data_IF_185633967794
#
_entry.id   IF_185633967794
#
_cell.length_a   1.000
_cell.length_b   1.000
_cell.length_c   1.000
_cell.angle_alpha   90.00
_cell.angle_beta   90.00
_cell.angle_gamma   90.00
#
_symmetry.space_group_name_H-M   'P 1'
#
loop_
_entity.id
_entity.type
_entity.pdbx_description
1 polymer ?
#
# COMPACT_ATOMS: atom_id res chain seq x y z
N UNK A 1 -16.21 -18.26 4.05
CA UNK A 1 -16.30 -19.47 3.49
C UNK A 1 -14.54 -19.64 3.39
N UNK A 2 -14.15 -20.54 3.02
CA UNK A 2 -12.90 -21.01 3.04
C UNK A 2 -12.12 -20.81 1.56
N UNK A 3 -11.23 -20.69 1.46
CA UNK A 3 -10.44 -20.06 0.18
C UNK A 3 -10.41 -21.02 -0.38
N UNK A 4 -10.47 -20.88 -1.85
CA UNK A 4 -10.27 -21.65 -3.21
C UNK A 4 -9.07 -21.39 -3.98
N UNK A 5 -8.52 -22.26 -4.18
CA UNK A 5 -7.05 -22.36 -5.28
C UNK A 5 -8.03 -22.09 -6.79
N UNK A 6 -7.72 -20.79 -7.50
CA UNK A 6 -8.60 -20.71 -8.61
C UNK A 6 -7.44 -21.18 -9.64
N UNK A 7 -5.77 -20.73 -9.46
CA UNK A 7 -4.93 -21.28 -9.91
C UNK A 7 -3.56 -21.56 -9.21
N UNK A 8 -2.54 -21.98 -9.64
CA UNK A 8 -1.39 -22.17 -8.70
C UNK A 8 -0.75 -20.57 -7.64
N UNK A 9 -0.82 -20.95 -6.68
CA UNK A 9 -0.71 -19.37 -6.23
C UNK A 9 -1.45 -18.44 -6.18
N UNK A 10 -3.01 -18.87 -6.82
CA UNK A 10 -3.73 -17.77 -6.73
C UNK A 10 -5.17 -17.63 -5.67
N UNK A 11 -5.41 -17.92 -4.37
CA UNK A 11 -6.58 -17.83 -4.09
C UNK A 11 -7.54 -17.10 -3.92
N UNK A 12 -8.84 -17.42 -4.08
CA UNK A 12 -10.18 -16.68 -4.14
C UNK A 12 -11.33 -17.01 -2.76
N UNK A 13 -11.75 -16.15 -2.02
CA UNK A 13 -12.61 -16.20 -1.33
C UNK A 13 -14.05 -15.61 -1.22
N UNK A 14 -15.27 -16.04 -1.33
CA UNK A 14 -16.69 -15.67 -1.82
C UNK A 14 -16.89 -14.76 -2.94
N UNK A 15 -15.57 -14.96 -3.76
CA UNK A 15 -16.28 -13.94 -5.01
C UNK A 15 -16.34 -14.79 -6.44
N UNK A 16 -16.60 -14.46 -7.11
CA UNK A 16 -16.55 -15.43 -8.53
C UNK A 16 -16.43 -14.92 -10.01
N UNK A 17 -14.54 -14.89 -10.26
CA UNK A 17 -14.09 -14.68 -11.42
C UNK A 17 -14.90 -15.08 -12.80
N UNK A 18 -15.22 -14.31 -13.85
CA UNK A 18 -14.10 -12.70 -13.57
C UNK A 18 -14.95 -12.04 -12.99
N UNK A 19 -14.49 -11.10 -12.45
CA UNK A 19 -14.66 -9.63 -12.21
C UNK A 19 -14.71 -8.45 -13.07
N UNK A 20 -15.34 -7.25 -13.08
CA UNK A 20 -15.18 -6.51 -13.89
C UNK A 20 -14.31 -5.35 -13.34
N UNK A 21 -13.39 -4.92 -13.89
CA UNK A 21 -12.29 -4.07 -13.26
C UNK A 21 -12.99 -2.60 -13.38
N UNK A 22 -13.66 -2.39 -14.67
CA UNK A 22 -14.19 -1.29 -14.83
C UNK A 22 -15.69 -0.94 -13.76
N UNK A 23 -16.22 -1.88 -12.40
CA UNK A 23 -17.09 -1.74 -11.91
C UNK A 23 -16.53 -1.11 -10.74
N UNK A 24 -15.16 -1.05 -10.48
CA UNK A 24 -14.60 0.38 -9.31
C UNK A 24 -14.55 1.24 -9.74
N UNK A 25 -13.88 2.03 -8.82
CA UNK A 25 -13.51 3.71 -8.85
C UNK A 25 -12.39 3.79 -8.34
N UNK A 26 -11.87 3.26 -7.69
CA UNK A 26 -10.70 3.34 -6.58
C UNK A 26 -9.93 2.46 -6.53
N UNK A 27 -8.81 2.51 -6.35
CA UNK A 27 -7.78 1.31 -5.81
C UNK A 27 -6.62 2.17 -4.68
N UNK A 28 -6.93 1.39 -3.75
CA UNK A 28 -5.83 1.91 -2.50
C UNK A 28 -4.76 0.69 -2.52
N UNK A 29 -3.11 1.24 -2.78
CA UNK A 29 -1.83 0.49 -2.40
C UNK A 29 -1.48 0.74 -1.25
N UNK A 30 -1.34 -0.26 0.04
CA UNK A 30 0.00 0.07 0.81
C UNK A 30 1.01 -0.08 -0.36
N UNK A 31 2.42 0.13 0.41
CA UNK A 31 3.89 0.88 -0.30
C UNK A 31 4.77 -0.58 0.00
N UNK A 32 4.88 -0.42 1.27
CA UNK A 32 6.32 -1.57 1.89
C UNK A 32 5.58 -3.13 1.79
N UNK A 33 6.33 -3.99 0.68
CA UNK A 33 6.53 -5.10 1.09
C UNK A 33 5.06 -5.41 0.03
N UNK A 34 4.37 -4.22 -1.03
CA UNK A 34 3.25 -4.89 -1.85
C UNK A 34 3.77 -4.29 -2.97
N UNK A 35 3.66 -2.94 -3.06
CA UNK A 35 4.42 -2.27 -4.21
C UNK A 35 5.43 -1.95 -4.49
N UNK A 36 6.58 -2.38 -3.48
CA UNK A 36 7.98 -2.14 -3.08
C UNK A 36 8.39 -3.21 -2.38
N UNK A 37 9.58 -3.86 -2.91
CA UNK A 37 10.19 -4.71 -2.10
C UNK A 37 10.89 -4.96 -0.84
N UNK A 38 10.83 -3.76 -0.03
CA UNK A 38 11.38 -3.55 0.92
C UNK A 38 10.31 -2.72 2.39
N UNK A 39 10.68 -2.65 3.04
CA UNK A 39 10.01 -1.94 4.53
C UNK A 39 11.24 -0.92 4.70
N UNK A 40 10.50 0.52 3.94
CA UNK A 40 11.40 1.36 3.93
C UNK A 40 12.22 2.32 5.31
N UNK A 41 11.40 1.47 6.70
CA UNK A 41 11.80 1.77 7.67
C UNK A 41 12.86 0.73 8.18
N UNK A 42 12.87 -0.11 8.24
CA UNK A 42 14.01 -1.26 8.47
C UNK A 42 15.27 -1.44 7.64
N UNK A 43 15.07 -0.55 6.46
CA UNK A 43 15.97 -0.18 5.65
C UNK A 43 16.97 0.65 6.43
N UNK A 44 16.70 1.71 7.15
CA UNK A 44 16.66 2.60 7.87
C UNK A 44 17.50 2.20 9.07
N UNK A 45 16.81 1.73 9.51
CA UNK A 45 16.65 0.92 11.33
C UNK A 45 16.28 -0.31 11.59
N UNK A 46 17.21 -0.88 11.94
CA UNK A 46 17.37 -2.38 12.61
C UNK A 46 16.02 -2.76 13.89
N UNK A 47 15.02 -2.54 14.30
CA UNK A 47 14.23 -2.78 15.43
C UNK A 47 12.89 -2.91 15.01
N UNK A 48 12.18 -3.70 16.30
CA UNK A 48 10.74 -4.00 15.93
C UNK A 48 10.04 -3.42 16.83
N UNK A 49 10.51 -1.76 17.42
CA UNK A 49 9.68 -1.28 17.98
C UNK A 49 8.35 -0.58 17.16
N UNK A 50 7.71 0.41 17.66
CA UNK A 50 6.52 1.17 17.39
C UNK A 50 7.48 2.79 16.57
N UNK A 51 6.46 2.50 15.28
CA UNK A 51 6.94 3.68 14.27
C UNK A 51 7.39 5.14 14.92
N UNK A 52 7.33 5.51 16.40
CA UNK A 52 8.25 6.92 16.31
C UNK A 52 9.44 6.58 17.48
N UNK A 53 9.52 5.41 17.21
CA UNK A 53 10.39 4.70 18.40
C UNK A 53 11.42 4.58 17.45
N UNK A 54 11.11 3.74 16.20
CA UNK A 54 12.28 3.76 15.63
C UNK A 54 12.59 5.16 14.29
N UNK A 55 11.58 6.15 14.46
CA UNK A 55 11.87 7.36 13.85
C UNK A 55 12.75 8.23 14.41
N UNK A 56 12.92 7.46 16.00
CA UNK A 56 13.59 8.62 17.02
C UNK A 56 14.94 7.87 16.98
N UNK A 57 15.51 6.85 16.46
CA UNK A 57 16.60 6.53 15.83
C UNK A 57 17.32 7.10 15.00
N UNK A 58 16.39 7.50 14.17
CA UNK A 58 17.24 7.90 12.94
C UNK A 58 17.31 9.87 13.04
N UNK A 59 17.58 10.23 13.98
CA UNK A 59 17.71 11.46 14.96
C UNK A 59 19.54 11.72 14.36
N UNK A 60 19.54 13.13 13.83
CA UNK A 60 20.84 13.20 13.30
C UNK A 60 21.59 12.47 12.21
N UNK A 61 20.93 11.61 11.45
CA UNK A 61 21.02 10.74 10.02
C UNK A 61 21.34 11.79 8.96
N UNK A 62 21.88 11.76 7.84
CA UNK A 62 22.03 13.36 6.74
C UNK A 62 20.74 12.89 6.23
N UNK A 63 19.96 13.67 5.85
CA UNK A 63 18.81 13.39 5.03
C UNK A 63 18.97 12.90 3.51
N UNK A 64 20.11 12.27 3.19
CA UNK A 64 20.33 11.81 2.15
C UNK A 64 20.88 10.65 1.99
N UNK A 65 20.26 9.84 3.39
CA UNK A 65 20.62 8.21 3.52
C UNK A 65 19.21 8.23 2.85
N UNK A 66 17.91 8.84 2.96
CA UNK A 66 17.04 8.63 2.40
C UNK A 66 16.97 8.51 0.57
N UNK A 67 17.71 8.93 -0.14
CA UNK A 67 18.16 9.08 -1.27
C UNK A 67 18.58 7.73 -1.92
N UNK A 68 19.61 7.41 -0.76
CA UNK A 68 20.73 6.47 -1.14
C UNK A 68 19.89 4.96 -0.96
N UNK A 69 19.07 4.85 -0.05
CA UNK A 69 17.49 3.61 -0.03
C UNK A 69 16.98 3.41 -1.16
N UNK A 70 16.39 4.56 -1.97
CA UNK A 70 15.66 5.09 -2.75
C UNK A 70 16.55 4.25 -3.87
N UNK A 71 17.67 5.09 -4.26
CA UNK A 71 18.51 4.46 -5.58
C UNK A 71 19.18 3.07 -5.35
N UNK A 72 19.73 2.54 -3.99
CA UNK A 72 20.49 1.65 -4.24
C UNK A 72 19.32 0.25 -3.88
N UNK A 73 18.17 0.48 -2.97
CA UNK A 73 17.25 -0.90 -2.45
C UNK A 73 16.12 -1.00 -2.95
N UNK A 74 15.56 -0.05 -2.87
CA UNK A 74 14.21 0.00 -3.71
C UNK A 74 13.72 -0.39 -4.81
N UNK A 75 12.86 -1.22 -5.14
CA UNK A 75 12.52 -1.71 -6.41
C UNK A 75 10.89 -2.06 -6.24
N UNK A 76 10.09 -1.96 -7.55
CA UNK A 76 8.90 -2.16 -7.72
C UNK A 76 8.83 -3.94 -7.58
N UNK A 77 7.94 -4.40 -6.77
CA UNK A 77 7.45 -5.62 -6.91
C UNK A 77 7.10 -6.40 -8.29
N UNK A 78 7.38 -7.07 -8.82
CA UNK A 78 6.99 -8.30 -10.09
C UNK A 78 5.17 -7.79 -10.24
N UNK A 79 5.28 -6.99 -11.43
CA UNK A 79 4.07 -7.14 -11.95
C UNK A 79 2.82 -6.02 -11.84
N UNK A 80 3.53 -5.20 -10.60
CA UNK A 80 3.46 -3.86 -10.22
C UNK A 80 2.61 -2.97 -11.44
N UNK A 81 3.32 -2.76 -12.15
CA UNK A 81 3.33 -1.71 -13.44
C UNK A 81 2.45 -1.71 -14.21
N UNK A 82 2.24 -3.20 -14.60
CA UNK A 82 1.04 -3.71 -15.97
C UNK A 82 0.09 -3.62 -14.93
N UNK A 83 -0.34 -4.24 -13.27
CA UNK A 83 -1.39 -4.12 -12.70
C UNK A 83 -1.72 -2.64 -12.52
N UNK A 84 -0.88 -1.82 -12.04
CA UNK A 84 -1.59 -0.09 -12.12
C UNK A 84 -1.86 0.36 -13.51
N UNK A 85 -1.16 -0.02 -14.29
CA UNK A 85 -1.47 0.30 -15.71
C UNK A 85 -2.85 0.19 -16.35
N UNK A 86 -3.29 -1.51 -15.92
CA UNK A 86 -4.86 -2.06 -16.50
C UNK A 86 -5.49 -1.15 -15.45
N UNK A 87 -5.52 -0.96 -14.45
CA UNK A 87 -6.65 -0.24 -13.38
C UNK A 87 -6.65 1.26 -14.07
N UNK A 88 -5.31 1.76 -14.36
CA UNK A 88 -5.99 3.15 -14.56
C UNK A 88 -6.68 3.15 -16.36
N UNK A 89 -5.91 2.40 -17.04
CA UNK A 89 -6.83 2.02 -18.68
C UNK A 89 -8.26 1.98 -18.14
N UNK A 90 -8.90 1.30 -17.09
CA UNK A 90 -10.05 0.81 -16.53
C UNK A 90 -10.86 1.70 -15.72
N UNK A 91 -10.01 3.28 -15.20
CA UNK A 91 -10.74 4.52 -15.18
C UNK A 91 -10.94 4.95 -13.47
N UNK A 92 -9.96 3.42 -13.23
CA UNK A 92 -10.16 3.73 -11.46
C UNK A 92 -8.91 4.79 -11.06
N UNK A 93 -9.54 5.44 -10.28
CA UNK A 93 -8.21 6.65 -9.45
C UNK A 93 -7.22 5.79 -8.51
N UNK A 94 -6.39 6.24 -8.55
CA UNK A 94 -5.44 5.17 -7.96
C UNK A 94 -4.93 6.05 -6.75
N UNK A 95 -4.69 5.57 -5.44
CA UNK A 95 -4.43 5.73 -4.17
C UNK A 95 -3.43 5.15 -3.38
N UNK A 96 -1.99 5.81 -3.04
CA UNK A 96 -0.98 4.97 -2.32
C UNK A 96 -1.20 5.71 -1.04
N UNK A 97 -1.68 4.61 0.17
CA UNK A 97 -1.24 4.57 1.42
C UNK A 97 -0.21 3.60 2.11
N UNK A 98 0.46 4.77 3.18
CA UNK A 98 1.83 3.68 3.34
C UNK A 98 2.00 4.25 5.21
N UNK A 99 2.32 3.05 6.23
CA UNK A 99 2.99 3.77 7.40
C UNK A 99 4.11 4.31 6.75
N UNK A 100 4.95 4.01 5.99
CA UNK A 100 6.18 4.48 5.36
C UNK A 100 6.44 6.10 5.39
N UNK A 101 7.26 6.71 4.78
CA UNK A 101 7.40 8.10 4.60
C UNK A 101 7.16 8.71 2.82
N UNK A 102 6.80 9.71 3.25
CA UNK A 102 6.54 10.35 1.92
C UNK A 102 7.72 11.21 1.11
N UNK A 103 8.61 10.51 1.66
CA UNK A 103 9.94 11.07 0.58
C UNK A 103 9.82 9.84 -0.28
N UNK A 104 9.24 8.36 0.45
CA UNK A 104 9.14 7.24 -0.78
C UNK A 104 8.24 7.62 -1.76
N UNK A 105 7.02 7.31 -1.11
CA UNK A 105 5.66 7.33 -1.79
C UNK A 105 5.41 8.48 -3.02
N UNK A 106 6.04 9.49 -2.36
CA UNK A 106 5.77 10.57 -3.79
C UNK A 106 6.80 10.10 -4.50
N UNK A 107 7.53 9.43 -4.80
CA UNK A 107 8.63 9.23 -5.71
C UNK A 107 7.66 7.57 -6.93
N UNK A 108 7.01 6.81 -5.82
CA UNK A 108 6.71 5.78 -5.95
C UNK A 108 5.00 7.03 -7.19
N UNK A 109 4.40 7.57 -6.43
CA UNK A 109 3.71 8.28 -6.72
C UNK A 109 3.49 8.78 -8.37
N UNK A 110 5.03 9.24 -8.33
CA UNK A 110 5.29 9.55 -9.90
C UNK A 110 5.54 9.23 -10.76
N UNK A 111 6.79 8.35 -10.47
CA UNK A 111 7.00 6.34 -11.34
C UNK A 111 5.81 5.96 -11.75
N UNK A 112 4.88 5.51 -11.14
CA UNK A 112 3.69 5.05 -11.20
C UNK A 112 2.43 6.06 -11.38
N UNK A 113 2.46 7.17 -11.55
CA UNK A 113 1.43 8.13 -12.47
C UNK A 113 0.53 7.78 -11.00
N UNK A 114 0.42 7.71 -9.81
CA UNK A 114 -0.56 7.37 -9.80
C UNK A 114 -1.31 8.58 -8.88
N UNK A 115 -2.57 8.83 -8.96
CA UNK A 115 -3.72 9.95 -8.48
C UNK A 115 -2.68 10.71 -6.97
N UNK A 116 -2.95 9.91 -5.96
CA UNK A 116 -3.34 10.51 -4.75
C UNK A 116 -2.13 9.30 -4.02
N UNK A 117 -1.72 10.11 -2.69
CA UNK A 117 -0.40 9.72 -1.94
C UNK A 117 -0.97 10.03 -0.39
N UNK A 118 -0.71 9.41 0.45
CA UNK A 118 -0.75 9.40 1.92
C UNK A 118 0.12 8.62 2.86
N UNK A 119 0.83 9.02 3.23
CA UNK A 119 2.21 8.63 3.96
C UNK A 119 2.38 9.50 5.23
N UNK A 120 3.56 9.02 6.29
CA UNK A 120 3.82 10.06 7.10
C UNK A 120 5.03 10.73 6.52
N UNK A 121 5.46 11.88 7.30
CA UNK A 121 6.81 12.50 6.61
C UNK A 121 7.73 13.05 8.30
N UNK A 122 8.87 12.57 7.43
CA UNK A 122 10.19 12.98 8.12
C UNK A 122 9.96 14.32 9.01
N UNK A 123 10.74 14.60 9.94
CA UNK A 123 11.38 15.86 10.28
C UNK A 123 12.83 15.71 10.25
N UNK A 124 12.88 17.32 9.05
CA UNK A 124 14.61 17.06 8.45
C UNK A 124 14.77 19.00 8.84
N UNK A 125 15.76 18.90 9.98
CA UNK A 125 16.62 19.96 10.00
C UNK A 125 18.26 20.53 9.71
N UNK A 126 18.42 21.32 8.77
CA UNK A 126 19.96 21.11 8.49
C UNK A 126 20.40 20.82 7.97
N UNK A 127 19.68 19.64 6.46
CA UNK A 127 20.31 18.33 5.72
C UNK A 127 20.17 17.02 6.55
N UNK A 128 19.93 17.36 7.70
CA UNK A 128 19.42 15.90 9.10
C UNK A 128 18.24 15.41 9.20
N UNK A 129 17.70 14.44 9.76
CA UNK A 129 16.28 13.80 10.44
C UNK A 129 16.32 14.08 11.16
N UNK A 130 15.76 15.39 12.18
CA UNK A 130 15.12 14.94 13.75
C UNK A 130 15.26 14.07 14.75
N UNK A 131 14.79 12.27 13.98
CA UNK A 131 14.14 11.41 14.78
C UNK A 131 12.57 11.78 15.10
N UNK A 132 12.04 12.90 14.10
CA UNK A 132 10.38 13.21 14.76
C UNK A 132 9.80 12.40 13.29
N UNK A 133 8.53 12.85 13.33
CA UNK A 133 7.61 12.50 12.54
C UNK A 133 6.63 14.04 12.62
N UNK A 134 6.63 14.41 11.48
CA UNK A 134 6.13 15.98 10.88
C UNK A 134 4.91 15.76 11.43
N UNK A 135 4.24 16.58 12.53
CA UNK A 135 2.61 16.89 13.15
C UNK A 135 2.16 17.43 12.13
N UNK A 136 0.63 16.88 11.21
CA UNK A 136 0.09 17.85 10.30
C UNK A 136 -1.86 17.81 10.82
N UNK A 137 -2.16 18.96 10.52
CA UNK A 137 -3.17 19.35 11.32
C UNK A 137 -4.28 18.77 11.06
N UNK A 138 -4.22 17.83 9.53
CA UNK A 138 -5.58 17.09 9.27
C UNK A 138 -5.04 15.67 9.15
N UNK A 139 -4.22 15.33 9.98
CA UNK A 139 -4.54 13.58 10.20
C UNK A 139 -3.19 12.93 11.37
N UNK A 140 -3.58 11.89 12.05
CA UNK A 140 -2.64 11.13 12.67
C UNK A 140 -1.77 10.58 12.02
N UNK A 141 -0.83 9.76 12.56
CA UNK A 141 0.61 8.34 11.97
C UNK A 141 -0.54 7.92 11.08
N UNK A 142 -0.02 7.01 9.86
CA UNK A 142 -0.63 6.49 8.94
C UNK A 142 -0.39 5.31 9.91
N UNK A 143 -1.44 4.26 10.19
CA UNK A 143 -0.90 3.23 11.31
C UNK A 143 -2.65 2.56 10.35
N UNK A 144 -2.87 1.66 10.62
CA UNK A 144 -4.23 0.66 10.10
C UNK A 144 -5.44 1.47 10.12
N UNK A 145 -5.45 2.03 11.42
CA UNK A 145 -6.82 2.80 11.38
C UNK A 145 -6.78 3.85 10.41
N UNK A 146 -5.64 4.67 10.31
CA UNK A 146 -5.55 6.02 9.68
C UNK A 146 -5.87 5.69 7.98
N UNK A 147 -5.46 4.10 7.38
CA UNK A 147 -5.40 4.09 6.20
C UNK A 147 -6.62 3.50 5.68
N UNK A 148 -7.45 3.14 6.84
CA UNK A 148 -8.89 2.96 6.72
C UNK A 148 -9.57 4.00 6.73
N UNK A 149 -9.52 5.21 7.16
CA UNK A 149 -10.11 6.30 7.43
C UNK A 149 -9.86 7.10 6.20
N UNK A 150 -8.44 7.46 5.78
CA UNK A 150 -7.91 8.22 4.43
C UNK A 150 -8.75 7.25 3.18
N UNK A 151 -9.38 5.97 3.13
CA UNK A 151 -9.92 5.30 2.26
C UNK A 151 -11.18 5.64 2.19
N UNK A 152 -11.81 6.17 3.12
CA UNK A 152 -13.75 6.08 3.40
C UNK A 152 -13.84 7.30 3.32
N UNK A 153 -12.61 8.38 3.20
CA UNK A 153 -12.50 9.69 2.81
C UNK A 153 -12.46 9.82 1.19
N UNK A 154 -11.33 9.49 0.91
CA UNK A 154 -11.35 9.67 -0.77
C UNK A 154 -12.75 8.70 -1.69
N UNK A 155 -13.06 8.03 -1.06
CA UNK A 155 -14.55 7.39 -1.16
C UNK A 155 -15.65 8.32 -1.38
N UNK A 156 -15.50 8.77 -0.01
CA UNK A 156 -16.54 10.35 0.36
C UNK A 156 -16.22 11.21 -0.61
N UNK A 157 -15.18 11.46 -0.70
CA UNK A 157 -15.05 12.78 -1.90
C UNK A 157 -15.04 12.65 -3.42
N UNK A 158 -14.97 11.27 -3.88
CA UNK A 158 -15.37 10.76 -5.03
C UNK A 158 -16.80 10.38 -5.14
N UNK A 159 -17.68 10.42 -4.40
CA UNK A 159 -18.67 10.08 -4.40
C UNK A 159 -19.33 9.03 -4.55
N UNK A 160 -18.14 7.81 -4.16
CA UNK A 160 -18.43 6.21 -4.43
C UNK A 160 -18.80 5.89 -2.86
N UNK A 161 -19.49 4.37 -3.69
CA UNK A 161 -19.42 3.16 -2.13
C UNK A 161 -17.98 2.47 -2.10
N UNK A 162 -17.58 2.27 -1.26
CA UNK A 162 -16.50 1.47 -0.73
C UNK A 162 -16.62 0.57 -1.50
N UNK A 163 -17.70 -0.33 -1.94
CA UNK A 163 -17.87 -1.35 -2.78
C UNK A 163 -17.61 -1.41 -3.86
N UNK A 164 -16.83 -0.24 -4.53
CA UNK A 164 -16.23 -0.07 -5.35
C UNK A 164 -14.84 0.64 -5.50
N UNK A 165 -14.38 0.43 -4.37
CA UNK A 165 -13.27 0.54 -3.67
C UNK A 165 -12.24 -1.23 -3.87
N UNK A 166 -11.44 -1.20 -4.34
CA UNK A 166 -10.43 -2.56 -4.34
C UNK A 166 -9.17 -2.03 -3.20
N UNK A 167 -8.75 -2.31 -1.99
CA UNK A 167 -7.79 -2.62 -1.11
C UNK A 167 -6.77 -3.86 -1.25
N UNK A 168 -5.20 -3.32 -1.48
CA UNK A 168 -4.13 -4.19 -1.67
C UNK A 168 -3.29 -4.20 -0.84
N UNK A 169 -2.79 -4.84 0.08
CA UNK A 169 -2.14 -4.99 0.90
C UNK A 169 -1.04 -6.38 1.49
N UNK A 170 -0.26 -6.45 2.35
CA UNK A 170 0.36 -7.90 2.54
C UNK A 170 0.23 -7.79 4.47
N UNK A 171 0.19 -6.67 4.72
CA UNK A 171 0.31 -6.82 6.35
C UNK A 171 -1.08 -6.42 7.15
N UNK A 172 -0.79 -7.17 8.47
CA UNK A 172 -2.28 -6.67 9.33
C UNK A 172 -2.54 -5.50 9.67
N UNK A 173 -1.50 -4.63 9.83
CA UNK A 173 -2.09 -2.77 9.13
C UNK A 173 -2.58 -2.43 8.41
N UNK A 174 -2.67 -3.60 6.98
CA UNK A 174 -3.84 -3.27 5.97
C UNK A 174 -5.44 -3.66 6.30
N UNK A 175 -5.33 -5.11 7.38
CA UNK A 175 -6.94 -5.15 7.42
C UNK A 175 -7.96 -4.17 7.62
N UNK A 176 -7.64 -3.38 8.20
CA UNK A 176 -8.74 -2.32 8.46
C UNK A 176 -9.41 -1.43 7.34
N UNK A 177 -8.03 -1.19 6.30
CA UNK A 177 -8.47 -0.68 4.63
C UNK A 177 -9.09 -1.76 3.89
N UNK A 178 -8.26 -2.57 3.68
CA UNK A 178 -9.20 -3.89 3.25
C UNK A 178 -10.41 -4.69 3.39
N UNK A 179 -10.53 -4.35 4.28
CA UNK A 179 -12.47 -5.00 5.30
C UNK A 179 -13.07 -4.22 4.82
N UNK A 180 -12.75 -2.55 4.29
CA UNK A 180 -13.82 -1.75 4.06
C UNK A 180 -14.32 -1.32 2.58
N UNK A 181 -13.07 -2.20 1.79
CA UNK A 181 -13.07 -1.75 0.50
C UNK A 181 -14.11 -3.01 -0.22
N UNK A 182 -14.98 -3.11 -1.19
CA UNK A 182 -15.18 -4.11 -1.49
C UNK A 182 -14.64 -5.28 -2.44
N UNK A 183 -13.42 -4.56 -3.08
CA UNK A 183 -12.28 -6.17 -3.22
C UNK A 183 -11.28 -6.01 -2.28
N UNK A 184 -10.62 -6.78 -1.58
CA UNK A 184 -9.07 -7.01 -0.82
C UNK A 184 -8.53 -8.02 -1.69
N UNK A 185 -7.30 -7.36 -2.29
CA UNK A 185 -6.48 -8.18 -2.65
C UNK A 185 -5.25 -8.32 -1.60
N UNK A 186 -4.92 -9.19 -1.40
CA UNK A 186 -3.38 -9.66 -0.21
C UNK A 186 -2.44 -10.16 -1.61
N UNK A 187 -0.92 -9.86 -1.49
CA UNK A 187 -0.08 -9.87 -2.10
C UNK A 187 1.36 -10.36 -1.22
N UNK A 188 1.75 -11.81 -1.57
CA UNK A 188 2.44 -12.40 -0.39
C UNK A 188 2.37 -12.07 0.89
N UNK A 189 0.80 -12.34 0.88
CA UNK A 189 0.29 -11.85 2.48
C UNK A 189 1.23 -12.81 3.99
N UNK A 190 1.21 -12.58 4.68
CA UNK A 190 1.30 -12.84 5.67
C UNK A 190 -0.01 -13.19 6.75
N UNK A 191 -0.17 -15.02 7.10
CA UNK A 191 -1.16 -15.33 7.37
C UNK A 191 -2.06 -15.22 7.44
N UNK A 192 -2.34 -14.20 8.45
CA UNK A 192 -3.64 -13.92 9.49
C UNK A 192 -4.03 -12.50 8.20
N UNK A 193 -3.16 -12.15 7.18
CA UNK A 193 -4.14 -11.38 5.96
C UNK A 193 -4.61 -12.72 4.90
N UNK A 194 -3.76 -13.61 4.90
CA UNK A 194 -4.60 -14.63 3.52
C UNK A 194 -6.06 -15.02 4.36
N UNK A 195 -5.73 -15.06 5.66
CA UNK A 195 -7.24 -15.64 5.61
C UNK A 195 -8.43 -14.74 5.78
N UNK A 196 -8.08 -13.64 5.29
CA UNK A 196 -9.30 -12.49 5.52
C UNK A 196 -9.37 -12.12 4.16
N UNK A 197 -8.31 -11.82 3.38
CA UNK A 197 -8.60 -11.24 2.35
C UNK A 197 -9.57 -11.96 1.02
N UNK A 198 -10.33 -11.55 0.05
CA UNK A 198 -11.09 -12.19 -0.98
C UNK A 198 -10.28 -13.00 -1.76
N UNK A 199 -9.10 -11.66 -2.83
CA UNK A 199 -7.95 -12.35 -3.27
C UNK A 199 -6.79 -12.46 -2.65
N UNK A 200 -6.15 -13.52 -3.06
CA UNK A 200 -4.78 -14.07 -2.45
C UNK A 200 -3.26 -14.04 -3.02
N UNK A 201 -2.74 -13.48 -3.17
CA UNK A 201 -1.29 -14.02 -4.70
C UNK A 201 -0.68 -14.05 -3.98
N UNK A 202 0.21 -15.66 -3.72
CA UNK A 202 0.90 -15.86 -3.27
C UNK A 202 2.17 -16.46 -3.56
N UNK A 203 2.54 -16.43 -5.09
CA UNK A 203 3.10 -16.55 -6.08
C UNK A 203 3.31 -15.69 -7.37
N UNK A 204 4.34 -15.33 -7.76
CA UNK A 204 3.96 -14.49 -8.79
C UNK A 204 4.04 -12.94 -9.01
N UNK A 205 3.69 -11.94 -9.32
CA UNK A 205 3.66 -10.70 -9.36
C UNK A 205 2.19 -10.32 -9.01
N UNK A 206 2.22 -8.87 -8.92
CA UNK A 206 0.91 -8.32 -8.38
C UNK A 206 -0.14 -8.54 -9.73
N UNK A 207 -0.15 -8.60 -10.95
CA UNK A 207 -0.55 -8.81 -12.09
C UNK A 207 -0.81 -9.78 -12.01
N UNK A 208 -0.93 -10.73 -11.50
CA UNK A 208 -1.81 -12.01 -11.44
C UNK A 208 -3.16 -11.93 -11.19
N UNK A 209 -3.23 -10.24 -10.27
CA UNK A 209 -4.74 -10.50 -10.06
C UNK A 209 -5.61 -9.74 -11.17
N UNK A 210 -4.86 -10.00 -12.92
CA UNK A 210 -5.91 -9.69 -13.75
C UNK A 210 -6.17 -11.25 -14.25
N UNK A 211 -6.08 -12.08 -13.92
CA UNK A 211 -6.67 -13.42 -14.19
C UNK A 211 -7.95 -13.80 -13.37
N UNK A 212 -7.95 -12.46 -12.33
CA UNK A 212 -9.21 -12.73 -11.85
C UNK A 212 -10.21 -11.15 -12.18
N UNK A 213 -9.65 -10.18 -12.36
CA UNK A 213 -10.14 -8.83 -12.93
C UNK A 213 -10.18 -8.80 -14.33
N UNK A 214 -11.12 -8.56 -15.14
CA UNK A 214 -11.22 -8.27 -16.56
C UNK A 214 -11.58 -7.06 -16.65
#
# INVERSE_FOLDING_TARGET
MPATEFAPGLFIRGIRPPLNLSDYRLIAFDMDSTLINIECIDEIADFKDSLRRRVALLAGAPEAVLQQVYDERLQLNPGVERFVQACRAAGLKTLLISGGFSFFSERIRQHLKLDFARANTLGVFNGRLTGTLFDRPWGDIVDGAEKRRVLLEVCELMGISTEQAIAVGDGANDLPMMMAAGLSIAYHPKPAVREKALLSITQGGLDRALEVLR
#
